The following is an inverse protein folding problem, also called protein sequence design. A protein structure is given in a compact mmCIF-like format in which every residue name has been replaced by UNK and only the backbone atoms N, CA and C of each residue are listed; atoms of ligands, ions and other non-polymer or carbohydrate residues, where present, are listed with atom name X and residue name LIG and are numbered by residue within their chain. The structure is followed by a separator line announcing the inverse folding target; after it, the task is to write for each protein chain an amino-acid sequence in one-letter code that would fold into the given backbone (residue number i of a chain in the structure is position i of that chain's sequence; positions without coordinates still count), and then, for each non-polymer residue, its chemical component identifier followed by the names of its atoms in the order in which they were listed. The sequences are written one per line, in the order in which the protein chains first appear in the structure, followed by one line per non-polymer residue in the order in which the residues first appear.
data_IF_405569424691
#
_entry.id   IF_405569424691
#
_cell.length_a   1.000
_cell.length_b   1.000
_cell.length_c   1.000
_cell.angle_alpha   90.00
_cell.angle_beta   90.00
_cell.angle_gamma   90.00
#
_symmetry.space_group_name_H-M   'P 1'
#
loop_
_entity.id
_entity.type
_entity.pdbx_description
1 polymer ?
#
# COMPACT_ATOMS: atom_id res chain seq x y z
N UNK A 1 -2.88 -1.28 -0.37
CA UNK A 1 -3.58 -1.45 -1.83
C UNK A 1 -3.56 -2.55 -2.63
N UNK A 2 -2.30 -2.92 -3.26
CA UNK A 2 -2.13 -3.44 -4.48
C UNK A 2 -3.30 -4.93 -4.53
N UNK A 3 -3.25 -5.67 -3.15
CA UNK A 3 -4.02 -6.71 -2.92
C UNK A 3 -5.39 -6.65 -2.95
N UNK A 4 -6.17 -5.49 -2.59
CA UNK A 4 -7.19 -5.21 -2.38
C UNK A 4 -8.06 -4.05 -3.37
N UNK A 5 -7.45 -3.11 -3.70
CA UNK A 5 -7.90 -2.07 -5.12
C UNK A 5 -7.29 -1.97 -5.79
N UNK A 6 -6.09 -2.57 -6.51
CA UNK A 6 -5.60 -2.80 -7.56
C UNK A 6 -6.11 -3.03 -8.79
N UNK A 7 -7.27 -3.07 -9.92
CA UNK A 7 -7.37 -3.57 -10.83
C UNK A 7 -7.06 -4.47 -11.40
N UNK A 8 -5.57 -4.19 -11.61
CA UNK A 8 -4.80 -4.69 -12.44
C UNK A 8 -4.30 -5.96 -12.04
N UNK A 9 -3.52 -6.08 -10.35
CA UNK A 9 -3.48 -7.06 -9.48
C UNK A 9 -4.52 -8.06 -9.22
N UNK A 10 -5.66 -7.67 -9.46
CA UNK A 10 -7.02 -8.59 -8.89
C UNK A 10 -7.19 -9.11 -10.63
N UNK A 11 -7.29 -8.54 -11.33
CA UNK A 11 -7.64 -9.15 -12.62
C UNK A 11 -6.60 -10.27 -13.11
N UNK A 12 -5.53 -9.48 -12.95
CA UNK A 12 -4.03 -10.55 -13.53
C UNK A 12 -4.41 -11.84 -12.51
N UNK A 13 -4.21 -11.89 -11.02
CA UNK A 13 -4.15 -12.86 -10.75
C UNK A 13 -5.46 -13.91 -10.26
N UNK A 14 -6.79 -13.76 -11.12
CA UNK A 14 -8.18 -14.10 -11.39
C UNK A 14 -8.08 -14.28 -12.38
N UNK A 15 -7.46 -13.89 -13.83
CA UNK A 15 -7.04 -14.39 -15.11
C UNK A 15 -6.15 -15.70 -15.16
N UNK A 16 -5.79 -16.19 -14.34
CA UNK A 16 -4.46 -17.03 -14.47
C UNK A 16 -3.21 -16.53 -14.96
N UNK A 17 -2.66 -15.02 -14.75
CA UNK A 17 -1.53 -14.66 -15.14
C UNK A 17 -0.47 -15.28 -14.61
N UNK A 18 0.68 -14.48 -14.70
CA UNK A 18 2.06 -15.09 -13.88
C UNK A 18 2.10 -14.56 -12.77
N UNK A 19 2.04 -14.88 -11.89
CA UNK A 19 1.76 -14.56 -10.22
C UNK A 19 3.50 -13.89 -9.41
N UNK A 20 4.40 -14.38 -9.82
CA UNK A 20 5.54 -13.62 -9.63
C UNK A 20 5.71 -12.25 -10.14
N UNK A 21 5.28 -12.36 -11.64
CA UNK A 21 5.38 -11.02 -12.34
C UNK A 21 4.03 -9.82 -11.94
N UNK A 22 3.15 -10.56 -11.37
CA UNK A 22 2.43 -9.76 -11.04
C UNK A 22 2.70 -8.86 -9.13
N UNK A 23 3.31 -9.71 -8.38
CA UNK A 23 3.38 -9.92 -7.16
C UNK A 23 5.03 -9.45 -6.90
N UNK A 24 5.62 -8.51 -7.81
CA UNK A 24 7.10 -7.89 -7.47
C UNK A 24 6.57 -6.64 -7.36
N UNK A 25 5.38 -5.91 -7.58
CA UNK A 25 4.71 -4.92 -6.40
C UNK A 25 5.09 -4.74 -5.01
N UNK A 26 4.61 -5.80 -4.56
CA UNK A 26 5.01 -6.20 -3.10
C UNK A 26 6.44 -5.89 -2.69
N UNK A 27 6.66 -5.08 -1.20
CA UNK A 27 7.69 -5.00 -0.43
C UNK A 27 8.16 -6.36 -0.05
N UNK A 28 9.58 -6.30 0.18
CA UNK A 28 9.97 -7.77 0.45
C UNK A 28 9.88 -7.76 2.66
N UNK A 29 9.13 -6.46 2.70
CA UNK A 29 9.04 -6.73 4.17
C UNK A 29 7.36 -6.04 4.33
N UNK A 30 6.94 -6.17 5.37
CA UNK A 30 5.64 -5.13 5.70
C UNK A 30 5.42 -5.42 7.02
N UNK A 31 4.94 -4.77 8.16
CA UNK A 31 4.42 -4.72 9.39
C UNK A 31 2.94 -4.23 9.02
N UNK A 32 1.94 -5.16 10.14
CA UNK A 32 0.85 -4.52 10.77
C UNK A 32 0.75 -4.64 12.13
N UNK A 33 -0.03 -3.42 12.49
CA UNK A 33 0.13 -3.63 14.25
C UNK A 33 -1.25 -2.87 14.38
N UNK A 34 -2.17 -3.71 15.44
CA UNK A 34 -3.70 -3.48 15.81
C UNK A 34 -3.14 -1.66 16.34
N UNK A 35 -4.56 -0.91 15.90
CA UNK A 35 -4.62 0.25 16.72
C UNK A 35 -3.59 0.89 16.22
N UNK A 36 -2.69 0.57 15.09
CA UNK A 36 -1.16 1.89 15.12
C UNK A 36 -1.35 3.12 14.89
N UNK A 37 -0.84 3.50 15.31
CA UNK A 37 -1.14 5.26 15.10
C UNK A 37 0.78 5.96 15.37
N UNK A 38 0.96 6.63 14.58
CA UNK A 38 2.43 7.25 14.40
C UNK A 38 2.36 8.38 15.99
N UNK A 39 3.59 8.85 16.19
CA UNK A 39 3.56 9.41 17.26
C UNK A 39 3.39 11.18 16.88
N UNK A 40 2.79 11.66 17.94
CA UNK A 40 2.13 13.09 18.21
C UNK A 40 3.36 13.97 17.60
N UNK A 41 3.75 14.50 16.48
CA UNK A 41 4.63 15.51 16.01
C UNK A 41 5.76 14.89 15.41
N UNK A 42 5.58 13.62 14.96
CA UNK A 42 6.70 12.56 14.84
C UNK A 42 6.59 13.40 13.10
N UNK A 43 7.43 12.75 12.70
CA UNK A 43 7.42 13.16 10.82
C UNK A 43 6.58 11.82 10.38
N UNK A 44 6.18 10.89 11.01
CA UNK A 44 5.39 10.14 10.39
C UNK A 44 4.33 10.56 10.71
N UNK A 45 3.54 11.17 11.93
CA UNK A 45 2.35 11.82 11.84
C UNK A 45 2.06 12.68 11.05
N UNK A 46 2.99 13.77 10.26
CA UNK A 46 3.21 14.68 9.20
C UNK A 46 3.16 14.26 7.74
N UNK A 47 3.25 13.05 7.67
CA UNK A 47 3.63 12.44 6.63
C UNK A 47 1.92 12.00 6.07
N UNK A 48 1.03 11.29 7.29
CA UNK A 48 -0.37 10.68 6.80
C UNK A 48 -1.23 12.27 6.35
N UNK A 49 -0.40 13.69 6.87
CA UNK A 49 -1.51 14.56 6.19
C UNK A 49 -0.78 15.16 5.05
N UNK A 50 0.78 15.14 4.58
CA UNK A 50 1.30 14.96 3.75
C UNK A 50 0.97 14.66 2.18
N UNK A 51 0.00 13.27 2.05
CA UNK A 51 -0.38 12.19 1.57
C UNK A 51 -1.36 11.96 0.72
N UNK A 52 -2.19 13.35 1.83
CA UNK A 52 -3.95 13.71 0.64
C UNK A 52 -3.45 14.45 -0.11
N UNK A 53 -4.66 14.52 -0.98
CA UNK A 53 -4.95 15.20 -2.33
C UNK A 53 -4.67 16.69 -1.90
N UNK A 54 -3.97 17.51 -2.75
CA UNK A 54 -3.26 19.13 -2.87
C UNK A 54 -3.34 19.24 -4.15
N UNK A 55 -3.07 20.53 -4.27
CA UNK A 55 -2.49 21.39 -5.51
C UNK A 55 -0.91 21.31 -4.98
N UNK A 56 -0.13 21.12 -6.64
CA UNK A 56 1.17 21.42 -6.01
C UNK A 56 2.02 22.13 -6.56
#
# INVERSE_FOLDING_TARGET
FNLVYDRGTLFGLQSGGRAESILMSLPPRVRYEYGYQPEAGSAEARLGEYLRPRDW
#
